data_IF_895901049819
#
_entry.id   IF_895901049819
#
_cell.length_a   1.000
_cell.length_b   1.000
_cell.length_c   1.000
_cell.angle_alpha   90.00
_cell.angle_beta   90.00
_cell.angle_gamma   90.00
#
_symmetry.space_group_name_H-M   'P 1'
#
loop_
_entity.id
_entity.type
_entity.pdbx_description
1 polymer ?
#
# COMPACT_ATOMS: atom_id res chain seq x y z
N UNK A 1 5.49 5.17 -10.99
CA UNK A 1 6.34 5.43 -9.89
C UNK A 1 7.12 4.48 -9.40
N UNK A 2 5.82 2.89 -9.10
CA UNK A 2 6.59 1.62 -8.72
C UNK A 2 7.32 0.61 -10.14
N UNK A 3 6.87 1.10 -10.94
CA UNK A 3 7.34 0.67 -12.66
C UNK A 3 9.08 1.24 -12.65
N UNK A 4 8.99 2.60 -11.88
CA UNK A 4 10.43 3.38 -12.20
C UNK A 4 11.51 3.22 -10.78
N UNK A 5 11.55 1.94 -10.40
CA UNK A 5 11.97 1.87 -9.15
C UNK A 5 11.54 2.42 -7.93
N UNK A 6 10.90 3.34 -7.77
CA UNK A 6 9.59 3.42 -6.24
C UNK A 6 9.57 2.78 -5.63
N UNK A 7 10.20 2.96 -4.51
CA UNK A 7 9.04 1.70 -3.24
C UNK A 7 7.86 2.53 -2.56
N UNK A 8 6.83 2.27 -2.40
CA UNK A 8 5.56 2.82 -1.48
C UNK A 8 4.77 1.58 -0.86
N UNK A 9 4.45 1.83 0.71
CA UNK A 9 4.20 0.89 1.67
C UNK A 9 2.65 1.34 1.80
N UNK A 10 1.81 0.16 1.46
CA UNK A 10 0.38 0.39 2.37
C UNK A 10 0.58 1.01 3.44
N UNK A 11 -0.76 1.80 3.99
CA UNK A 11 -0.88 2.08 5.66
C UNK A 11 -0.99 0.79 6.26
N UNK A 12 -1.11 -0.43 5.91
CA UNK A 12 -1.60 -1.49 7.01
C UNK A 12 0.01 -2.68 6.94
N UNK A 13 1.43 -1.55 5.85
CA UNK A 13 2.34 -2.91 6.21
C UNK A 13 2.76 -3.59 4.79
N UNK A 14 1.88 -3.47 4.16
CA UNK A 14 1.97 -4.32 2.90
C UNK A 14 2.93 -3.04 1.86
N UNK A 15 3.75 -3.83 1.52
CA UNK A 15 5.30 -3.37 0.13
C UNK A 15 3.96 -3.63 -1.40
N UNK A 16 3.68 -2.06 -1.83
CA UNK A 16 3.81 -2.65 -3.23
C UNK A 16 4.77 -2.96 -3.98
N UNK A 17 4.30 -4.04 -4.85
CA UNK A 17 5.32 -4.19 -6.06
C UNK A 17 4.21 -4.24 -7.45
N UNK A 18 5.35 -4.65 -8.21
CA UNK A 18 3.94 -4.29 -9.87
C UNK A 18 3.22 -5.38 -10.61
N UNK A 19 3.87 -6.71 -9.65
CA UNK A 19 2.84 -7.78 -9.68
C UNK A 19 1.40 -7.11 -8.21
N UNK A 20 1.33 -6.60 -7.30
CA UNK A 20 0.05 -6.34 -6.58
C UNK A 20 -0.33 -4.92 -6.67
N UNK A 21 0.18 -3.88 -7.21
CA UNK A 21 -0.21 -2.94 -7.28
C UNK A 21 -1.07 -2.44 -8.31
N UNK A 22 -1.31 -3.05 -9.67
CA UNK A 22 -2.23 -2.83 -10.76
C UNK A 22 -3.62 -3.79 -9.84
N UNK A 23 -3.80 -4.71 -9.44
CA UNK A 23 -4.93 -5.10 -8.97
C UNK A 23 -5.21 -4.62 -7.48
N UNK A 24 -4.46 -3.98 -6.82
CA UNK A 24 -4.69 -3.03 -5.55
C UNK A 24 -5.74 -1.71 -6.43
N UNK A 25 -5.22 -1.36 -7.53
CA UNK A 25 -5.86 -0.10 -7.97
C UNK A 25 -7.03 -0.22 -8.86
N UNK A 26 -7.25 -1.69 -9.42
CA UNK A 26 -8.44 -2.04 -9.82
C UNK A 26 -9.21 -1.68 -8.86
N UNK A 27 -9.14 -2.76 -7.76
CA UNK A 27 -10.11 -2.90 -6.46
C UNK A 27 -10.58 -1.76 -5.86
N UNK A 28 -9.54 -0.86 -6.27
CA UNK A 28 -10.29 0.94 -5.57
C UNK A 28 -11.09 1.48 -6.69
N UNK A 29 -10.48 1.47 -7.97
CA UNK A 29 -11.52 2.05 -8.65
C UNK A 29 -12.82 1.51 -8.74
N UNK A 30 -12.87 -0.03 -8.75
CA UNK A 30 -14.23 -0.83 -8.95
C UNK A 30 -14.98 0.24 -7.55
N UNK A 31 -14.44 0.15 -6.38
CA UNK A 31 -15.35 0.33 -5.53
C UNK A 31 -15.63 1.85 -5.41
N UNK A 32 -14.71 2.59 -5.54
CA UNK A 32 -14.86 4.24 -6.07
C UNK A 32 -16.39 5.07 -6.78
N UNK A 33 -16.00 3.41 -8.29
CA UNK A 33 -17.65 3.26 -9.42
C UNK A 33 -18.62 3.18 -8.31
N UNK A 34 -18.93 1.91 -7.37
CA UNK A 34 -19.57 1.66 -6.98
C UNK A 34 -20.51 2.79 -5.98
N UNK A 35 -19.33 3.25 -5.06
CA UNK A 35 -19.89 4.48 -4.34
C UNK A 35 -20.40 5.65 -5.18
N UNK A 36 -20.12 5.74 -6.48
CA UNK A 36 -20.48 6.85 -7.20
C UNK A 36 -22.06 6.42 -7.66
N UNK A 37 -22.24 5.19 -8.21
CA UNK A 37 -23.37 4.93 -8.45
C UNK A 37 -24.69 4.69 -7.31
N UNK A 38 -24.50 5.22 -6.39
CA UNK A 38 -24.83 4.95 -5.14
C UNK A 38 -25.15 3.53 -4.43
N UNK A 39 -24.36 2.87 -4.89
CA UNK A 39 -24.21 1.75 -4.24
C UNK A 39 -23.69 1.76 -2.29
N UNK A 40 -24.55 1.47 -1.58
CA UNK A 40 -24.02 1.96 -0.31
C UNK A 40 -22.64 0.73 0.07
N UNK A 41 -21.47 0.64 -0.21
CA UNK A 41 -20.53 -0.38 -0.10
C UNK A 41 -19.71 0.84 1.51
N UNK A 42 -20.13 0.32 2.26
CA UNK A 42 -19.07 0.53 3.70
C UNK A 42 -17.68 0.72 3.56
N UNK A 43 -16.96 1.78 4.13
CA UNK A 43 -16.07 2.08 3.82
C UNK A 43 -14.68 0.87 4.34
N UNK A 44 -13.16 0.96 3.90
CA UNK A 44 -12.27 0.45 4.25
C UNK A 44 -11.90 0.61 5.77
N UNK A 45 -12.25 -0.98 6.76
CA UNK A 45 -12.33 -0.67 7.75
C UNK A 45 -11.24 0.52 8.40
N UNK A 46 -11.48 0.77 9.59
CA UNK A 46 -10.36 1.39 10.28
C UNK A 46 -9.21 1.24 10.63
N UNK A 47 -7.71 1.72 10.78
CA UNK A 47 -6.45 1.15 10.50
C UNK A 47 -6.47 0.47 12.17
N UNK A 48 -6.06 -0.59 12.51
CA UNK A 48 -5.47 -1.27 13.86
C UNK A 48 -4.07 -0.88 14.16
N UNK A 49 -4.48 -0.76 15.38
CA UNK A 49 -2.93 -1.09 16.03
C UNK A 49 -2.22 -2.13 15.56
N UNK A 50 -2.43 -3.33 14.87
CA UNK A 50 -1.81 -4.39 14.48
C UNK A 50 -0.98 -3.61 12.80
N UNK A 51 -1.90 -3.14 12.33
CA UNK A 51 -1.81 -2.30 11.14
C UNK A 51 -0.83 -1.28 11.21
N UNK A 52 -0.29 -0.17 12.25
CA UNK A 52 0.35 0.58 12.36
C UNK A 52 2.02 -0.01 12.67
N UNK A 53 1.81 -1.34 13.55
CA UNK A 53 2.46 -2.24 13.65
C UNK A 53 3.41 -2.35 12.38
N UNK A 54 2.88 -2.99 11.92
CA UNK A 54 3.62 -3.66 10.16
C UNK A 54 3.58 -2.51 9.39
N UNK A 55 3.01 -1.64 9.32
CA UNK A 55 3.78 0.02 8.81
C UNK A 55 4.62 0.32 9.15
N UNK A 56 5.22 0.21 10.59
CA UNK A 56 6.28 0.84 11.17
C UNK A 56 7.28 -0.02 10.61
N UNK A 57 6.73 -1.42 11.31
CA UNK A 57 8.23 -2.76 10.25
C UNK A 57 8.28 -2.64 9.06
N UNK A 58 7.84 -2.55 8.60
CA UNK A 58 7.93 -2.53 6.83
C UNK A 58 8.92 -1.19 6.39
N UNK A 59 8.21 0.12 7.20
CA UNK A 59 8.67 1.32 6.80
C UNK A 59 10.64 1.05 7.50
N UNK A 60 10.78 0.84 8.22
CA UNK A 60 12.07 0.54 8.73
C UNK A 60 12.80 -0.34 7.99
N UNK A 61 12.39 -1.92 7.82
CA UNK A 61 13.13 -2.32 6.30
C UNK A 61 13.10 -2.11 5.10
N UNK A 62 12.44 -1.49 4.52
CA UNK A 62 12.84 -0.72 3.67
C UNK A 62 13.91 0.52 3.58
N UNK A 63 13.78 1.20 4.79
CA UNK A 63 14.54 2.47 5.04
C UNK A 63 16.16 1.48 4.91
N UNK A 64 16.49 0.73 5.70
CA UNK A 64 17.48 0.36 6.01
C UNK A 64 18.04 -0.67 4.50
N UNK A 65 17.35 -1.61 3.82
CA UNK A 65 17.30 -1.69 2.41
C UNK A 65 18.10 -1.40 1.81
N UNK A 66 17.55 0.13 2.16
CA UNK A 66 17.98 1.44 0.59
C UNK A 66 19.64 2.43 1.14
N UNK A 67 19.29 2.28 2.55
CA UNK A 67 21.11 2.35 2.90
C UNK A 67 21.58 1.58 2.63
N UNK A 68 21.59 0.48 2.60
CA UNK A 68 22.83 -0.75 2.14
C UNK A 68 22.94 -0.44 0.73
N UNK A 69 21.93 0.13 -0.29
CA UNK A 69 21.83 0.03 -1.70
C UNK A 69 22.72 1.46 -2.07
N UNK A 70 22.82 2.44 -1.03
CA UNK A 70 23.87 3.61 -1.82
C UNK A 70 24.41 3.38 -1.06
N UNK A 71 25.11 2.64 -0.16
CA UNK A 71 26.39 2.68 0.77
C UNK A 71 27.46 1.52 -0.25
N UNK A 72 27.08 0.90 -1.24
CA UNK A 72 27.60 0.10 -2.15
C UNK A 72 27.79 0.91 -3.53
#
# INVERSE_FOLDING_TARGET
MIEKGGIAIHPRGEIYTTANVKARLHLRDFMDSLRGAGVNTGGPPPISERDKREFSSSLDQTIQKQKRKTAV
#
